data_IF_638521810689
#
_entry.id   IF_638521810689
#
_cell.length_a   1.000
_cell.length_b   1.000
_cell.length_c   1.000
_cell.angle_alpha   90.00
_cell.angle_beta   90.00
_cell.angle_gamma   90.00
#
_symmetry.space_group_name_H-M   'P 1'
#
loop_
_entity.id
_entity.type
_entity.pdbx_description
1 polymer ?
#
# COMPACT_ATOMS: atom_id res chain seq x y z
N UNK A 1 -9.66 -22.42 -31.42
CA UNK A 1 -10.89 -23.32 -30.90
C UNK A 1 -11.09 -23.74 -29.42
N UNK A 2 -12.36 -22.75 -29.19
CA UNK A 2 -12.81 -23.19 -27.67
C UNK A 2 -13.91 -24.20 -27.40
N UNK A 3 -13.33 -25.22 -27.01
CA UNK A 3 -14.38 -26.75 -26.09
C UNK A 3 -15.26 -25.71 -25.61
N UNK A 4 -16.53 -26.18 -25.36
CA UNK A 4 -17.66 -25.55 -24.99
C UNK A 4 -18.22 -26.67 -24.27
N UNK A 5 -18.75 -26.60 -23.29
CA UNK A 5 -19.88 -27.44 -22.09
C UNK A 5 -19.21 -29.00 -21.35
N UNK A 6 -19.34 -28.70 -20.22
CA UNK A 6 -20.82 -29.73 -19.98
C UNK A 6 -21.17 -29.84 -18.43
N UNK A 7 -22.47 -29.55 -18.26
CA UNK A 7 -23.57 -30.08 -17.40
C UNK A 7 -22.77 -30.95 -15.90
N UNK A 8 -23.31 -30.19 -15.07
CA UNK A 8 -23.47 -30.51 -13.63
C UNK A 8 -25.17 -30.83 -12.85
N UNK A 9 -24.95 -32.96 -13.17
CA UNK A 9 -26.12 -33.25 -12.34
C UNK A 9 -26.29 -32.72 -10.86
N UNK A 10 -27.34 -32.31 -10.70
CA UNK A 10 -28.49 -32.53 -9.42
C UNK A 10 -28.13 -33.56 -9.35
N UNK A 11 -28.16 -33.93 -8.11
CA UNK A 11 -27.82 -35.22 -7.12
C UNK A 11 -28.81 -34.65 -5.73
N UNK A 12 -29.76 -34.62 -5.53
CA UNK A 12 -30.21 -34.60 -3.82
C UNK A 12 -30.53 -35.44 -3.58
N UNK A 13 -29.68 -35.52 -2.72
CA UNK A 13 -30.10 -36.69 -1.15
C UNK A 13 -30.69 -35.44 0.19
N UNK A 14 -32.52 -35.68 0.46
CA UNK A 14 -33.08 -35.76 1.61
C UNK A 14 -32.27 -37.01 2.56
N UNK A 15 -31.93 -36.48 3.55
CA UNK A 15 -31.57 -37.41 4.44
C UNK A 15 -32.28 -36.53 6.40
N UNK A 16 -33.61 -36.32 6.20
CA UNK A 16 -33.87 -35.93 7.78
C UNK A 16 -34.11 -37.51 8.88
N UNK A 17 -33.52 -37.19 9.81
CA UNK A 17 -33.93 -37.84 11.46
C UNK A 17 -33.15 -37.00 12.19
N UNK A 18 -34.33 -36.98 13.40
CA UNK A 18 -34.34 -36.05 14.54
C UNK A 18 -34.35 -37.06 15.70
N UNK A 19 -33.46 -36.85 16.75
CA UNK A 19 -33.87 -36.34 18.17
C UNK A 19 -33.02 -36.55 19.46
N UNK A 20 -33.22 -35.27 20.27
CA UNK A 20 -32.89 -35.03 21.58
C UNK A 20 -31.64 -35.79 22.46
N UNK A 21 -31.27 -34.96 23.07
CA UNK A 21 -31.12 -35.03 24.31
C UNK A 21 -30.94 -33.72 25.38
N UNK A 22 -31.40 -33.75 26.42
CA UNK A 22 -31.14 -32.59 27.30
C UNK A 22 -30.02 -32.04 28.07
N UNK A 23 -29.65 -31.30 28.08
CA UNK A 23 -28.41 -30.79 29.11
C UNK A 23 -28.12 -29.52 29.35
N UNK A 24 -28.68 -29.02 30.82
CA UNK A 24 -28.61 -27.49 31.27
C UNK A 24 -27.77 -27.70 32.14
N UNK A 25 -26.94 -26.77 32.46
CA UNK A 25 -26.26 -26.51 33.56
C UNK A 25 -25.45 -24.90 33.42
N UNK A 26 -25.45 -24.14 34.57
CA UNK A 26 -24.95 -22.91 34.44
C UNK A 26 -24.36 -21.71 34.03
N UNK A 27 -25.16 -20.84 34.32
CA UNK A 27 -24.86 -19.56 33.72
C UNK A 27 -23.56 -18.72 34.46
N UNK A 28 -22.69 -18.40 34.36
CA UNK A 28 -21.70 -17.04 35.23
C UNK A 28 -23.01 -16.12 35.37
N UNK A 29 -22.61 -16.09 36.79
CA UNK A 29 -23.16 -14.43 37.13
C UNK A 29 -22.59 -13.15 36.44
N UNK A 30 -22.91 -12.41 36.06
CA UNK A 30 -21.70 -11.36 35.44
C UNK A 30 -21.98 -10.27 36.55
N UNK A 31 -20.97 -10.05 37.41
CA UNK A 31 -20.54 -8.93 38.14
C UNK A 31 -20.38 -7.55 37.25
N UNK A 32 -21.39 -6.61 37.34
CA UNK A 32 -21.69 -5.14 37.19
C UNK A 32 -20.62 -4.76 37.77
N UNK A 33 -19.70 -3.75 36.68
CA UNK A 33 -18.47 -2.55 37.40
C UNK A 33 -19.48 -1.37 37.75
N UNK A 34 -18.91 -0.73 38.66
CA UNK A 34 -19.46 0.68 39.38
C UNK A 34 -19.56 1.64 37.86
N UNK A 35 -20.68 2.29 37.82
CA UNK A 35 -20.74 3.61 37.08
C UNK A 35 -19.87 4.35 37.42
N UNK A 36 -18.84 5.39 36.17
CA UNK A 36 -17.41 6.32 36.67
C UNK A 36 -18.73 7.52 36.59
N UNK A 37 -18.11 8.36 37.32
CA UNK A 37 -18.84 10.06 37.61
C UNK A 37 -18.77 10.78 36.05
N UNK A 38 -19.84 11.34 35.63
CA UNK A 38 -19.63 12.19 34.89
C UNK A 38 -18.79 13.61 35.08
N UNK A 39 -18.10 14.25 34.90
CA UNK A 39 -17.69 15.33 35.08
C UNK A 39 -17.51 16.59 34.26
N UNK A 40 -18.11 17.69 34.02
CA UNK A 40 -18.59 18.65 32.52
C UNK A 40 -17.50 19.81 31.75
N UNK A 41 -17.50 19.80 31.11
CA UNK A 41 -17.47 21.18 29.96
C UNK A 41 -16.52 21.88 30.30
N UNK A 42 -15.60 21.63 29.26
CA UNK A 42 -15.15 23.06 29.37
C UNK A 42 -15.19 23.60 27.01
N UNK A 43 -15.74 24.91 27.53
CA UNK A 43 -16.57 25.26 26.06
C UNK A 43 -15.08 26.88 25.81
N UNK A 44 -14.32 25.93 24.91
CA UNK A 44 -13.27 26.84 24.46
C UNK A 44 -13.61 27.51 23.24
N UNK A 45 -13.74 28.95 23.10
CA UNK A 45 -13.93 30.07 22.57
C UNK A 45 -13.85 29.55 20.92
N UNK A 46 -14.98 30.29 19.64
CA UNK A 46 -14.72 30.88 18.65
C UNK A 46 -14.13 31.98 18.44
N UNK A 47 -12.93 31.69 17.58
CA UNK A 47 -12.80 33.19 16.89
C UNK A 47 -12.47 33.39 15.31
N UNK A 48 -13.31 34.62 14.97
CA UNK A 48 -13.36 34.47 13.20
C UNK A 48 -12.22 35.29 13.11
N UNK A 49 -12.01 35.35 11.99
CA UNK A 49 -11.30 36.62 11.18
C UNK A 49 -12.42 37.06 9.89
N UNK A 50 -13.31 38.06 10.13
CA UNK A 50 -12.66 38.52 9.63
C UNK A 50 -13.06 39.58 7.91
N UNK A 51 -14.32 39.39 7.50
CA UNK A 51 -14.65 40.02 6.22
C UNK A 51 -14.53 40.95 5.79
N UNK A 52 -13.62 41.82 4.92
CA UNK A 52 -12.72 43.02 4.75
C UNK A 52 -13.64 42.50 2.96
N UNK A 53 -14.11 42.86 2.37
CA UNK A 53 -14.34 43.76 0.97
C UNK A 53 -14.37 45.35 0.54
N UNK A 54 -13.77 46.04 -0.24
CA UNK A 54 -13.30 46.89 -0.64
C UNK A 54 -14.43 46.62 -2.30
N UNK A 55 -16.27 47.54 -2.17
CA UNK A 55 -16.61 47.94 -3.09
C UNK A 55 -15.82 48.99 -3.99
N UNK A 56 -15.58 49.03 -5.31
CA UNK A 56 -15.30 49.82 -6.26
C UNK A 56 -16.10 49.78 -6.93
N UNK A 57 -17.45 51.13 -7.04
CA UNK A 57 -18.45 51.25 -8.21
C UNK A 57 -17.72 52.11 -9.08
N UNK A 58 -17.58 51.65 -10.21
CA UNK A 58 -17.09 52.89 -11.68
C UNK A 58 -17.81 52.26 -13.07
N UNK A 59 -18.32 53.27 -13.30
CA UNK A 59 -19.63 53.45 -14.29
C UNK A 59 -19.25 53.39 -15.34
N UNK A 60 -19.94 52.65 -16.64
CA UNK A 60 -19.63 52.44 -17.73
C UNK A 60 -19.23 54.03 -19.00
N UNK A 61 -18.60 54.33 -19.66
CA UNK A 61 -18.49 54.96 -20.90
C UNK A 61 -18.34 54.31 -21.85
N UNK A 62 -19.26 54.18 -22.76
CA UNK A 62 -18.87 53.97 -23.89
C UNK A 62 -19.20 54.80 -25.08
N UNK A 63 -17.72 54.85 -25.52
CA UNK A 63 -17.73 55.42 -26.86
C UNK A 63 -16.70 54.76 -28.13
N UNK A 64 -17.66 54.62 -29.34
CA UNK A 64 -17.58 54.13 -30.56
C UNK A 64 -16.18 54.60 -31.72
N UNK A 65 -16.41 53.99 -32.62
CA UNK A 65 -14.90 52.88 -32.80
C UNK A 65 -13.88 54.11 -33.83
N UNK A 66 -12.93 53.97 -33.93
CA UNK A 66 -11.49 54.90 -34.59
C UNK A 66 -10.74 53.11 -35.07
N UNK A 67 -10.81 52.78 -36.55
CA UNK A 67 -10.18 52.04 -37.35
C UNK A 67 -8.97 52.69 -37.49
N UNK A 68 -7.93 52.35 -37.59
CA UNK A 68 -6.50 52.19 -37.85
C UNK A 68 -5.85 52.36 -36.33
N UNK A 69 -5.45 50.71 -36.47
CA UNK A 69 -4.13 50.61 -35.41
C UNK A 69 -3.26 49.24 -35.99
N UNK A 70 -2.34 49.60 -37.16
CA UNK A 70 -1.14 48.64 -37.30
C UNK A 70 -1.01 48.08 -36.24
N UNK A 71 -1.43 46.69 -35.96
CA UNK A 71 -1.26 45.54 -34.64
C UNK A 71 0.64 46.06 -34.96
N UNK A 72 1.29 46.51 -34.23
CA UNK A 72 2.41 46.13 -33.30
C UNK A 72 1.64 45.67 -32.40
N UNK A 73 2.82 43.84 -32.26
CA UNK A 73 2.03 42.84 -31.24
C UNK A 73 3.57 44.03 -30.09
N UNK A 74 3.02 44.62 -29.59
CA UNK A 74 3.91 45.27 -28.48
C UNK A 74 4.65 43.95 -27.92
N UNK A 75 5.80 43.95 -28.33
CA UNK A 75 7.02 42.90 -27.74
C UNK A 75 7.38 42.97 -26.37
N UNK A 76 6.65 42.07 -25.42
CA UNK A 76 6.58 42.12 -23.82
C UNK A 76 7.93 43.21 -23.30
N UNK A 77 7.77 43.69 -22.65
CA UNK A 77 9.09 44.22 -21.81
C UNK A 77 9.92 43.08 -21.96
N UNK A 78 10.89 42.66 -22.48
CA UNK A 78 12.05 41.91 -22.06
C UNK A 78 12.40 41.83 -20.41
N UNK A 79 11.60 40.80 -19.88
CA UNK A 79 11.86 40.23 -18.28
C UNK A 79 13.50 40.35 -18.11
N UNK A 80 14.10 41.09 -17.23
CA UNK A 80 15.61 40.38 -17.11
C UNK A 80 15.71 39.33 -16.04
N UNK A 81 16.11 38.23 -17.27
CA UNK A 81 16.14 36.87 -16.92
C UNK A 81 17.63 36.66 -15.91
N UNK A 82 18.04 35.78 -15.12
CA UNK A 82 18.89 35.89 -14.70
C UNK A 82 20.04 35.30 -15.36
N UNK A 83 21.46 35.58 -15.19
CA UNK A 83 22.81 35.38 -16.12
C UNK A 83 23.17 33.87 -15.31
N UNK A 84 23.06 33.36 -13.94
CA UNK A 84 23.81 32.38 -13.59
C UNK A 84 22.51 31.31 -13.64
N UNK A 85 23.23 30.40 -13.92
CA UNK A 85 22.52 28.97 -14.28
C UNK A 85 21.13 28.36 -13.18
N UNK A 86 21.64 28.85 -11.98
CA UNK A 86 21.30 28.36 -10.90
C UNK A 86 20.27 29.27 -10.39
N UNK A 87 20.30 30.56 -10.48
CA UNK A 87 19.31 31.31 -10.50
C UNK A 87 18.35 31.30 -11.60
N UNK A 88 18.46 31.32 -12.51
CA UNK A 88 17.79 30.63 -13.82
C UNK A 88 16.82 29.76 -13.55
N UNK A 89 17.83 28.09 -12.96
CA UNK A 89 16.54 27.24 -12.71
C UNK A 89 15.86 27.68 -11.91
N UNK A 90 15.93 28.70 -10.45
CA UNK A 90 15.24 29.00 -9.68
C UNK A 90 13.96 29.91 -9.83
N UNK A 91 14.04 30.45 -10.89
CA UNK A 91 12.79 31.29 -11.85
C UNK A 91 12.19 30.38 -12.68
N UNK A 92 12.92 29.56 -12.95
CA UNK A 92 12.52 29.18 -14.12
C UNK A 92 11.14 27.52 -13.26
N UNK A 93 11.71 27.02 -11.90
CA UNK A 93 10.91 26.36 -11.29
C UNK A 93 9.54 27.02 -10.63
N UNK A 94 9.92 28.51 -9.83
CA UNK A 94 8.93 29.36 -9.77
C UNK A 94 8.21 29.79 -10.88
N UNK A 95 8.18 30.08 -12.35
CA UNK A 95 7.30 29.78 -13.39
C UNK A 95 6.65 28.87 -13.40
N UNK A 96 7.20 27.56 -13.27
CA UNK A 96 6.07 26.86 -13.37
C UNK A 96 5.27 26.33 -12.13
N UNK A 97 5.53 26.28 -11.17
CA UNK A 97 4.64 26.79 -9.95
C UNK A 97 3.88 27.79 -10.09
N UNK A 98 3.92 28.69 -10.76
CA UNK A 98 3.21 29.68 -10.90
C UNK A 98 2.33 29.85 -12.28
N UNK A 99 2.35 28.76 -12.87
CA UNK A 99 1.43 28.69 -14.24
C UNK A 99 2.02 29.61 -14.96
N UNK A 100 3.34 30.60 -15.38
CA UNK A 100 3.49 31.34 -16.25
C UNK A 100 3.98 30.71 -16.96
N UNK A 101 2.83 30.43 -18.31
CA UNK A 101 3.71 29.90 -19.79
C UNK A 101 4.26 31.09 -20.12
N UNK A 102 4.04 32.31 -20.12
CA UNK A 102 4.76 32.81 -20.75
C UNK A 102 6.02 33.17 -20.34
N UNK A 103 6.65 33.22 -19.24
CA UNK A 103 7.98 33.20 -18.79
C UNK A 103 8.45 31.74 -19.14
N UNK A 104 7.23 30.61 -18.96
CA UNK A 104 7.97 29.44 -19.44
C UNK A 104 8.63 29.14 -20.97
N UNK A 105 7.78 29.62 -21.59
CA UNK A 105 8.25 30.01 -23.18
C UNK A 105 9.67 30.36 -23.46
N UNK A 106 10.04 31.60 -22.80
CA UNK A 106 11.14 32.68 -22.79
C UNK A 106 12.55 31.59 -22.35
N UNK A 107 12.20 30.71 -21.42
CA UNK A 107 12.76 30.19 -20.58
C UNK A 107 13.58 28.77 -21.23
N UNK A 108 12.30 28.02 -21.88
CA UNK A 108 12.72 26.53 -22.16
C UNK A 108 12.89 26.23 -23.75
N UNK A 109 13.76 25.62 -24.34
CA UNK A 109 13.84 25.51 -25.14
C UNK A 109 12.85 24.12 -26.33
N UNK A 110 12.03 23.64 -25.75
CA UNK A 110 11.40 22.32 -25.96
C UNK A 110 9.75 22.86 -25.86
N UNK A 111 9.17 22.48 -26.56
CA UNK A 111 7.78 22.51 -26.38
C UNK A 111 7.04 21.25 -25.53
N UNK A 112 7.97 20.27 -25.59
CA UNK A 112 7.58 18.79 -24.58
C UNK A 112 7.87 19.29 -23.46
N UNK A 113 8.63 20.19 -22.91
CA UNK A 113 8.37 20.48 -21.96
C UNK A 113 7.55 21.33 -20.67
N UNK A 114 6.73 22.14 -21.91
CA UNK A 114 5.60 22.48 -21.50
C UNK A 114 4.64 21.42 -21.12
N UNK A 115 3.99 20.78 -22.20
CA UNK A 115 3.15 19.11 -21.97
C UNK A 115 3.11 18.89 -20.94
N UNK A 116 4.33 18.05 -20.62
CA UNK A 116 4.33 17.71 -19.06
C UNK A 116 4.26 18.34 -18.04
N UNK A 117 4.79 19.91 -18.06
CA UNK A 117 4.62 20.49 -16.51
C UNK A 117 3.00 21.03 -16.63
N UNK A 118 2.20 21.07 -17.32
CA UNK A 118 0.90 21.40 -16.83
C UNK A 118 -0.20 20.48 -15.73
N UNK A 119 0.34 19.13 -15.16
CA UNK A 119 0.43 18.19 -14.44
C UNK A 119 0.85 18.26 -13.37
N UNK A 120 1.42 19.02 -13.05
CA UNK A 120 3.02 19.18 -11.85
C UNK A 120 2.96 20.45 -11.21
N UNK A 121 2.46 21.42 -11.81
CA UNK A 121 1.84 22.99 -11.56
C UNK A 121 2.29 22.92 -10.02
N UNK A 122 2.42 23.43 -8.71
CA UNK A 122 1.89 23.91 -7.54
C UNK A 122 2.88 23.24 -6.08
N UNK A 123 3.92 22.67 -6.16
CA UNK A 123 4.77 21.99 -5.10
C UNK A 123 5.81 22.90 -4.66
N UNK A 124 6.28 22.87 -3.34
CA UNK A 124 6.87 24.02 -2.48
C UNK A 124 8.58 22.58 -2.86
N UNK A 125 9.14 22.72 -4.46
CA UNK A 125 10.03 22.34 -4.14
C UNK A 125 11.66 23.25 -3.76
N UNK A 126 11.96 22.15 -3.27
CA UNK A 126 13.25 22.57 -2.37
C UNK A 126 14.72 21.68 -3.30
N UNK A 127 16.02 23.32 -3.79
CA UNK A 127 16.47 22.54 -4.65
C UNK A 127 17.66 22.30 -3.32
N UNK A 128 18.18 20.85 -4.32
CA UNK A 128 19.20 20.14 -3.56
C UNK A 128 20.77 20.80 -4.75
N UNK A 129 21.69 19.77 -4.20
CA UNK A 129 23.28 20.33 -4.80
C UNK A 129 23.44 20.44 -6.28
N UNK A 130 23.54 21.54 -6.80
CA UNK A 130 23.56 21.27 -8.02
C UNK A 130 25.41 20.33 -8.68
N UNK A 131 25.35 19.84 -9.88
CA UNK A 131 26.14 19.17 -10.46
C UNK A 131 26.49 20.51 -12.08
N UNK A 132 27.88 19.67 -12.36
CA UNK A 132 28.08 20.27 -13.62
C UNK A 132 28.63 18.73 -14.48
N UNK A 133 28.09 18.67 -15.90
CA UNK A 133 28.28 18.29 -16.72
C UNK A 133 29.51 18.06 -17.70
N UNK A 134 30.38 16.85 -18.31
CA UNK A 134 31.11 17.22 -19.03
C UNK A 134 30.93 17.84 -20.23
N UNK A 135 29.88 18.23 -20.33
CA UNK A 135 29.27 19.36 -21.76
C UNK A 135 29.26 20.87 -20.99
N UNK A 136 29.22 21.11 -19.69
CA UNK A 136 29.05 22.15 -18.84
C UNK A 136 27.86 22.54 -18.48
N UNK A 137 26.74 21.84 -19.13
CA UNK A 137 25.03 21.65 -18.74
C UNK A 137 25.35 21.66 -17.21
N UNK A 138 24.34 22.53 -16.12
CA UNK A 138 24.29 22.43 -14.89
C UNK A 138 23.10 21.49 -14.90
N UNK A 139 23.22 20.64 -13.90
CA UNK A 139 22.17 19.81 -13.44
C UNK A 139 21.50 20.08 -12.42
N UNK A 140 20.21 21.07 -11.85
CA UNK A 140 20.08 21.11 -10.76
C UNK A 140 18.40 19.59 -10.20
N UNK A 141 19.03 19.02 -8.89
CA UNK A 141 17.91 18.36 -8.76
C UNK A 141 17.13 19.07 -7.37
N UNK A 142 15.63 19.16 -7.74
CA UNK A 142 14.46 19.50 -6.77
C UNK A 142 13.63 18.40 -6.13
N UNK A 143 13.75 18.51 -5.16
CA UNK A 143 12.51 17.62 -4.17
C UNK A 143 11.01 18.22 -3.59
N UNK A 144 10.16 17.50 -3.95
CA UNK A 144 8.96 18.03 -2.80
C UNK A 144 8.32 17.62 -2.12
N UNK A 145 7.86 17.86 -0.59
CA UNK A 145 7.18 17.34 0.28
C UNK A 145 6.39 16.10 -0.25
N UNK A 146 6.33 15.75 -1.59
CA UNK A 146 5.13 14.60 -2.13
C UNK A 146 6.40 13.52 -2.59
N UNK A 147 7.60 13.70 -2.50
CA UNK A 147 8.52 12.83 -2.91
C UNK A 147 8.65 13.16 -4.24
N UNK A 148 7.98 13.99 -5.25
CA UNK A 148 8.77 14.04 -6.13
C UNK A 148 10.05 14.58 -6.46
N UNK A 149 10.28 14.17 -7.47
CA UNK A 149 11.80 14.76 -7.79
C UNK A 149 11.78 14.99 -9.31
N UNK A 150 12.20 16.55 -9.21
CA UNK A 150 12.60 17.72 -10.60
C UNK A 150 13.72 17.17 -11.08
N UNK A 151 14.36 17.18 -11.98
CA UNK A 151 15.87 17.12 -12.96
C UNK A 151 16.01 18.31 -13.75
N UNK A 152 16.28 20.04 -13.30
CA UNK A 152 16.59 20.55 -14.58
C UNK A 152 17.59 20.61 -14.96
N UNK A 153 18.27 20.61 -16.24
CA UNK A 153 19.10 20.93 -16.57
C UNK A 153 19.20 22.26 -17.99
N UNK A 154 20.57 22.97 -17.21
CA UNK A 154 20.47 24.59 -17.31
C UNK A 154 21.87 24.26 -18.34
N UNK A 155 22.19 25.26 -19.39
CA UNK A 155 22.93 25.03 -20.39
C UNK A 155 23.38 26.98 -20.15
N UNK A 156 24.60 26.68 -20.19
CA UNK A 156 25.12 28.27 -19.66
C UNK A 156 25.05 28.86 -20.89
N UNK A 157 25.71 28.45 -22.08
CA UNK A 157 26.23 29.08 -23.17
C UNK A 157 25.16 29.83 -23.90
N UNK A 158 23.92 28.79 -23.64
CA UNK A 158 22.17 29.52 -24.05
C UNK A 158 21.80 30.41 -23.26
N UNK A 159 22.65 30.35 -22.33
CA UNK A 159 22.07 31.88 -21.37
C UNK A 159 22.94 32.81 -21.85
N UNK A 160 24.09 32.69 -21.62
CA UNK A 160 25.38 34.19 -22.04
C UNK A 160 24.69 34.25 -23.63
N UNK A 161 24.49 33.57 -24.47
CA UNK A 161 23.51 33.87 -26.13
C UNK A 161 22.96 34.73 -25.96
N UNK A 162 21.76 34.60 -24.75
CA UNK A 162 20.04 35.01 -24.73
C UNK A 162 19.47 34.26 -24.96
N UNK A 163 19.79 32.95 -25.46
CA UNK A 163 18.39 32.08 -25.29
C UNK A 163 17.94 31.25 -24.26
N UNK A 164 16.89 30.90 -25.10
CA UNK A 164 16.36 30.03 -23.63
C UNK A 164 17.45 28.34 -23.49
N UNK A 165 17.43 29.07 -21.57
CA UNK A 165 18.35 28.33 -20.94
C UNK A 165 18.26 26.58 -20.54
N UNK A 166 17.06 26.38 -20.37
CA UNK A 166 16.88 25.07 -20.04
C UNK A 166 16.61 24.42 -21.24
N UNK A 167 17.51 23.17 -21.26
CA UNK A 167 17.35 22.51 -22.14
C UNK A 167 16.73 21.04 -21.96
N UNK A 168 16.40 20.83 -20.44
CA UNK A 168 15.66 19.53 -20.20
C UNK A 168 15.76 19.43 -19.26
N UNK A 169 13.79 18.74 -18.91
CA UNK A 169 13.04 18.65 -17.34
C UNK A 169 12.63 17.07 -17.57
N UNK A 170 13.35 16.89 -16.51
CA UNK A 170 12.05 15.49 -16.27
C UNK A 170 11.76 14.94 -14.63
N UNK A 171 10.63 14.91 -14.46
CA UNK A 171 9.89 14.52 -13.73
C UNK A 171 10.07 13.38 -13.25
N UNK A 172 10.18 12.78 -12.01
CA UNK A 172 9.92 11.29 -11.84
C UNK A 172 9.49 11.64 -10.03
N UNK A 173 8.89 10.08 -10.13
CA UNK A 173 8.42 9.80 -8.40
C UNK A 173 10.40 9.64 -8.13
N UNK A 174 10.53 10.39 -6.71
CA UNK A 174 11.69 10.33 -5.85
C UNK A 174 11.27 9.23 -5.64
N UNK A 175 12.66 8.23 -4.56
CA UNK A 175 12.52 7.56 -3.70
C UNK A 175 11.77 8.15 -2.54
N UNK A 176 10.56 7.33 -2.30
CA UNK A 176 9.80 7.94 -1.20
C UNK A 176 10.28 8.21 0.33
N UNK A 177 10.53 9.26 0.80
CA UNK A 177 11.19 9.24 2.15
C UNK A 177 10.81 8.00 3.20
N UNK A 178 11.72 7.20 2.96
CA UNK A 178 12.42 6.65 4.64
C UNK A 178 11.45 7.09 5.79
N UNK A 179 10.50 6.47 6.08
CA UNK A 179 9.56 7.15 7.37
C UNK A 179 10.82 6.88 8.60
N UNK A 180 10.42 8.07 9.56
CA UNK A 180 11.68 8.02 11.03
C UNK A 180 10.76 7.62 12.50
N UNK A 181 9.51 7.36 12.34
CA UNK A 181 8.63 6.19 13.52
C UNK A 181 8.33 5.09 12.81
N UNK A 182 7.84 4.11 13.60
CA UNK A 182 7.28 2.90 13.97
C UNK A 182 6.14 2.90 12.89
N UNK A 183 5.12 3.96 13.36
CA UNK A 183 4.23 4.24 12.84
C UNK A 183 3.95 4.44 11.20
N UNK A 184 5.06 5.57 11.03
CA UNK A 184 5.27 6.55 9.33
C UNK A 184 5.42 5.30 9.00
N UNK A 185 6.29 4.04 9.23
CA UNK A 185 7.03 2.91 8.62
C UNK A 185 6.04 2.24 8.06
N UNK A 186 5.48 1.54 9.00
CA UNK A 186 4.05 0.78 8.99
C UNK A 186 3.01 1.54 7.97
N UNK A 187 2.54 2.27 8.32
CA UNK A 187 1.56 3.24 7.04
C UNK A 187 2.03 3.15 5.86
N UNK A 188 3.55 3.79 5.57
CA UNK A 188 4.05 3.68 3.48
C UNK A 188 4.63 2.47 3.49
N UNK A 189 4.54 1.46 4.45
CA UNK A 189 4.27 -0.48 3.71
C UNK A 189 3.22 -0.75 3.23
N UNK A 190 2.11 -0.16 4.59
CA UNK A 190 0.89 -0.78 4.25
C UNK A 190 0.15 -0.37 2.83
N UNK A 191 0.61 1.65 2.98
CA UNK A 191 0.17 1.66 1.07
C UNK A 191 0.95 1.39 0.08
N UNK A 192 2.08 1.17 0.23
CA UNK A 192 3.59 0.39 -0.88
C UNK A 192 2.67 -1.18 -1.00
N UNK A 193 1.70 -1.47 -0.41
CA UNK A 193 1.44 -2.75 -0.88
C UNK A 193 0.29 -2.79 -1.49
N UNK A 194 -1.06 -1.64 -1.14
CA UNK A 194 -1.92 -1.76 -1.29
C UNK A 194 -1.72 -0.70 -3.14
N UNK A 195 -0.82 -0.31 -3.08
CA UNK A 195 -0.60 0.59 -4.57
C UNK A 195 -0.14 -0.29 -5.60
N UNK A 196 0.48 -1.39 -4.84
CA UNK A 196 1.95 -2.20 -5.39
C UNK A 196 2.79 -1.12 -6.82
N UNK A 197 3.40 -0.85 -5.00
CA UNK A 197 4.68 -0.51 -5.35
C UNK A 197 6.26 -0.87 -4.59
N UNK A 198 5.99 -1.62 -5.71
CA UNK A 198 7.25 -3.28 -5.30
C UNK A 198 8.75 -2.58 -4.65
N UNK A 199 9.33 -1.76 -5.42
CA UNK A 199 10.19 -0.77 -5.52
C UNK A 199 10.19 -0.41 -3.72
N UNK A 200 9.30 0.45 -3.46
CA UNK A 200 9.28 1.21 -1.99
C UNK A 200 8.79 -0.19 -1.39
N UNK A 201 8.46 -1.03 -1.19
CA UNK A 201 8.01 -2.24 -0.27
C UNK A 201 9.31 -2.79 -0.11
N UNK A 202 10.35 -3.06 -0.68
CA UNK A 202 11.02 -3.51 -0.86
C UNK A 202 12.73 -2.78 -0.30
N UNK A 203 12.12 -1.37 -0.07
CA UNK A 203 13.65 -0.49 0.58
C UNK A 203 12.32 -0.65 2.08
N UNK A 204 10.83 -0.90 2.66
CA UNK A 204 10.94 -0.42 3.95
C UNK A 204 10.66 -1.32 4.78
N UNK A 205 10.39 -3.01 3.82
CA UNK A 205 10.47 -4.13 4.44
C UNK A 205 11.54 -5.30 4.05
N UNK A 206 11.36 -6.32 5.03
CA UNK A 206 12.53 -7.30 5.07
C UNK A 206 11.56 -8.37 4.06
N UNK A 207 12.11 -9.54 3.48
CA UNK A 207 11.76 -10.10 2.08
C UNK A 207 10.60 -11.31 2.92
N UNK A 208 10.37 -11.78 4.68
CA UNK A 208 9.86 -11.69 5.34
C UNK A 208 8.69 -11.10 5.21
N UNK A 209 8.34 -9.40 5.67
CA UNK A 209 7.31 -8.81 5.44
C UNK A 209 6.76 -8.76 4.05
N UNK A 210 7.53 -8.44 2.83
CA UNK A 210 7.11 -8.68 1.36
C UNK A 210 6.38 -9.84 1.10
N UNK A 211 7.01 -10.61 1.37
CA UNK A 211 5.96 -12.61 1.13
C UNK A 211 5.03 -12.24 1.84
N UNK A 212 4.52 -11.33 3.17
CA UNK A 212 3.30 -11.77 3.27
C UNK A 212 2.15 -10.78 2.69
N UNK A 213 2.89 -9.98 1.63
CA UNK A 213 1.62 -8.40 1.27
C UNK A 213 0.85 -9.46 0.27
N UNK A 214 1.17 -10.19 -0.76
CA UNK A 214 0.52 -11.10 -1.80
C UNK A 214 -0.85 -11.66 -0.92
N UNK A 215 -1.11 -12.22 0.00
CA UNK A 215 -2.04 -12.35 0.68
C UNK A 215 -3.03 -10.72 1.35
N UNK A 216 -3.07 -9.43 1.47
CA UNK A 216 -3.60 -8.67 1.71
C UNK A 216 -3.68 -7.65 0.54
N UNK A 217 -3.28 -7.72 -0.82
CA UNK A 217 -3.37 -6.24 -1.86
C UNK A 217 -5.08 -6.26 -2.07
N UNK A 218 -5.64 -7.29 -2.16
CA UNK A 218 -7.66 -6.95 -2.42
C UNK A 218 -8.34 -6.50 -1.54
N UNK A 219 -7.15 -6.11 0.07
CA UNK A 219 -7.77 -5.14 0.99
C UNK A 219 -7.64 -3.95 1.24
N UNK A 220 -8.99 -3.16 1.52
CA UNK A 220 -8.46 -1.55 2.07
C UNK A 220 -8.39 -1.74 3.63
N UNK A 221 -7.40 -1.30 3.41
CA UNK A 221 -7.04 -1.14 5.59
C UNK A 221 -7.32 0.75 5.84
N UNK A 222 -7.78 0.59 7.14
CA UNK A 222 -8.23 1.84 7.64
C UNK A 222 -6.68 2.52 7.95
N UNK A 223 -6.93 3.77 8.63
CA UNK A 223 -5.69 4.07 9.47
C UNK A 223 -5.00 3.20 10.66
N UNK A 224 -3.94 3.34 10.95
CA UNK A 224 -3.22 2.76 11.67
C UNK A 224 -4.19 3.19 12.87
N UNK A 225 -4.35 2.44 13.58
CA UNK A 225 -4.65 2.23 15.53
C UNK A 225 -4.00 1.35 15.91
N UNK A 226 -3.11 2.08 17.17
CA UNK A 226 -2.17 1.67 18.25
C UNK A 226 -0.78 1.32 17.94
N UNK A 227 0.00 1.78 18.45
CA UNK A 227 1.46 1.00 17.99
C UNK A 227 1.43 0.72 20.40
N UNK A 228 2.22 -0.75 20.10
CA UNK A 228 1.95 -1.33 21.18
C UNK A 228 3.75 -1.85 21.58
N UNK A 229 4.25 -1.25 22.24
CA UNK A 229 5.86 -1.69 22.08
C UNK A 229 5.78 -3.06 22.51
N UNK A 230 6.57 -4.12 22.26
CA UNK A 230 6.70 -5.49 22.25
C UNK A 230 8.59 -5.08 23.50
N UNK A 231 8.68 -6.01 24.25
CA UNK A 231 10.02 -6.35 24.30
C UNK A 231 11.09 -6.48 23.60
N UNK A 232 12.07 -6.11 23.30
CA UNK A 232 13.25 -6.10 21.97
C UNK A 232 13.44 -5.21 21.05
N UNK A 233 12.39 -3.83 21.42
CA UNK A 233 12.31 -2.58 20.61
C UNK A 233 11.78 -2.88 19.20
N UNK A 234 10.83 -3.93 18.98
CA UNK A 234 10.12 -3.97 18.19
C UNK A 234 8.40 -3.33 18.35
N UNK A 235 8.34 -2.01 17.43
CA UNK A 235 6.72 -1.54 17.26
C UNK A 235 5.88 -2.48 16.70
N UNK A 236 4.67 -3.03 16.92
CA UNK A 236 3.60 -3.40 17.00
C UNK A 236 2.73 -2.38 16.36
N UNK A 237 2.78 -2.04 15.22
CA UNK A 237 1.28 -1.13 14.16
C UNK A 237 -0.01 -2.06 14.06
N UNK A 238 -0.91 -1.85 14.46
CA UNK A 238 -1.97 -2.46 14.40
C UNK A 238 -2.98 -1.84 13.44
N UNK A 239 -3.47 -2.13 11.96
CA UNK A 239 -4.37 -1.33 11.27
C UNK A 239 -5.68 -2.12 10.96
N UNK A 240 -6.84 -1.78 10.89
CA UNK A 240 -8.06 -2.23 10.93
C UNK A 240 -8.40 -2.09 9.15
N UNK A 241 -8.78 -3.47 9.12
CA UNK A 241 -9.33 -3.78 7.48
C UNK A 241 -11.31 -4.52 7.69
N UNK A 242 -11.21 -4.58 6.03
CA UNK A 242 -13.04 -4.79 6.20
C UNK A 242 -13.57 -6.04 7.23
N UNK A 243 -14.52 -6.53 7.31
CA UNK A 243 -14.60 -7.68 8.22
C UNK A 243 -14.31 -8.21 9.61
N UNK A 244 -14.05 -7.02 9.70
CA UNK A 244 -12.98 -7.04 11.41
C UNK A 244 -11.62 -8.24 11.58
N UNK A 245 -11.21 -8.15 9.92
CA UNK A 245 -9.82 -8.25 9.92
C UNK A 245 -8.98 -6.92 10.12
N UNK A 246 -7.78 -7.63 11.13
CA UNK A 246 -6.39 -6.73 11.41
C UNK A 246 -5.78 -6.88 10.71
N UNK A 247 -4.78 -5.91 10.79
CA UNK A 247 -3.30 -6.16 9.82
C UNK A 247 -2.55 -5.79 10.85
N UNK A 248 -1.27 -6.47 11.72
CA UNK A 248 -0.41 -6.43 12.37
C UNK A 248 1.12 -6.00 12.04
N UNK A 249 1.25 -4.98 11.74
CA UNK A 249 3.09 -4.86 10.93
C UNK A 249 4.01 -4.31 12.04
N UNK A 250 4.90 -5.43 12.01
CA UNK A 250 5.91 -5.59 13.09
C UNK A 250 6.80 -4.88 12.61
N UNK A 251 7.73 -3.50 13.25
CA UNK A 251 8.61 -2.77 12.54
C UNK A 251 9.83 -2.72 13.78
N UNK A 252 10.86 -3.08 13.13
CA UNK A 252 12.36 -2.58 14.41
C UNK A 252 12.05 -0.93 14.33
N UNK A 253 12.08 -1.13 15.62
CA UNK A 253 12.39 0.41 16.17
C UNK A 253 13.42 1.63 15.98
N UNK A 254 15.05 0.92 16.26
CA UNK A 254 16.12 1.26 15.88
C UNK A 254 16.52 1.66 14.48
N UNK A 255 15.60 0.82 13.45
CA UNK A 255 16.03 0.65 12.10
C UNK A 255 14.81 1.89 11.76
N UNK A 256 13.53 2.01 12.22
CA UNK A 256 12.60 3.28 12.14
C UNK A 256 13.45 4.05 12.24
N UNK A 257 14.09 4.79 13.54
CA UNK A 257 13.95 5.74 14.36
C UNK A 257 15.29 6.64 13.42
N UNK A 258 16.20 5.26 12.82
CA UNK A 258 17.66 5.44 11.76
C UNK A 258 17.50 6.04 10.40
N UNK A 259 16.23 6.43 10.21
CA UNK A 259 15.63 6.03 8.60
C UNK A 259 16.43 4.80 8.24
N UNK A 260 16.42 3.62 8.26
CA UNK A 260 17.07 2.59 7.90
C UNK A 260 16.05 1.78 6.65
N UNK A 261 16.65 0.97 5.00
CA UNK A 261 15.70 0.07 4.82
C UNK A 261 15.50 -0.87 5.54
N UNK A 262 14.38 -1.65 5.25
CA UNK A 262 14.27 -3.10 5.74
C UNK A 262 14.01 -2.59 7.33
N UNK A 263 13.24 -1.76 8.13
CA UNK A 263 12.54 -1.72 9.05
C UNK A 263 10.90 -2.64 9.68
N UNK A 264 10.76 -2.84 8.66
CA UNK A 264 9.27 -3.46 8.27
C UNK A 264 9.69 -4.64 8.78
N UNK A 265 9.67 -5.92 10.00
CA UNK A 265 10.16 -7.33 9.86
C UNK A 265 9.03 -7.72 9.79
N UNK A 266 7.96 -7.75 9.46
CA UNK A 266 6.86 -8.91 9.36
C UNK A 266 5.92 -7.72 9.33
N UNK A 267 4.21 -8.54 8.46
CA UNK A 267 3.12 -7.97 8.60
C UNK A 267 2.29 -9.28 8.35
N UNK A 268 1.42 -9.57 10.04
CA UNK A 268 0.41 -10.43 10.11
C UNK A 268 -0.75 -10.25 10.23
N UNK A 269 -2.16 -10.51 9.68
CA UNK A 269 -3.26 -10.58 9.47
C UNK A 269 -3.37 -10.88 10.95
N UNK A 270 -4.19 -10.14 11.89
CA UNK A 270 -4.58 -10.68 12.78
C UNK A 270 -6.57 -10.55 12.94
N UNK A 271 -7.06 -11.30 13.70
CA UNK A 271 -8.48 -11.52 13.52
C UNK A 271 -8.80 -12.68 13.52
N UNK A 272 -7.72 -13.36 13.18
CA UNK A 272 -8.00 -15.27 12.85
C UNK A 272 -8.07 -15.40 11.36
N UNK A 273 -8.42 -16.66 11.15
CA UNK A 273 -8.78 -17.16 9.58
C UNK A 273 -10.15 -16.97 9.64
N UNK A 274 -10.83 -16.33 8.68
CA UNK A 274 -12.22 -16.10 8.65
C UNK A 274 -13.03 -17.76 9.39
N UNK A 275 -14.20 -17.26 9.77
CA UNK A 275 -15.14 -18.16 10.59
C UNK A 275 -14.83 -19.61 9.25
N UNK A 276 -14.46 -20.45 9.53
CA UNK A 276 -13.95 -21.72 8.49
C UNK A 276 -14.48 -22.61 9.19
N UNK A 277 -15.49 -23.70 8.75
CA UNK A 277 -15.65 -25.23 9.25
C UNK A 277 -14.21 -26.05 8.94
N UNK A 278 -14.09 -26.63 9.67
CA UNK A 278 -12.76 -27.94 9.18
C UNK A 278 -12.71 -27.99 8.32
N UNK A 279 -13.60 -28.10 7.51
CA UNK A 279 -14.07 -28.88 6.15
C UNK A 279 -13.42 -27.57 5.12
N UNK A 280 -13.66 -26.38 5.22
CA UNK A 280 -12.85 -25.40 4.47
C UNK A 280 -11.54 -25.19 4.65
N UNK A 281 -11.36 -24.80 6.21
CA UNK A 281 -9.95 -24.69 6.97
C UNK A 281 -8.70 -26.05 6.19
N UNK A 282 -9.29 -27.25 5.99
CA UNK A 282 -8.48 -28.02 5.35
C UNK A 282 -8.03 -27.91 3.36
N UNK A 283 -8.87 -27.83 3.03
CA UNK A 283 -9.43 -27.45 1.61
C UNK A 283 -8.61 -26.04 1.32
N UNK A 284 -8.53 -24.85 1.86
CA UNK A 284 -7.52 -24.06 1.61
C UNK A 284 -6.44 -24.49 1.85
N UNK A 285 -6.03 -25.31 2.99
CA UNK A 285 -4.45 -25.84 3.36
C UNK A 285 -4.12 -26.53 1.71
N UNK A 286 -5.20 -27.35 1.10
CA UNK A 286 -4.55 -28.16 -0.08
C UNK A 286 -4.49 -27.48 -1.02
N UNK A 287 -5.68 -26.35 -1.27
CA UNK A 287 -5.47 -24.95 -2.51
C UNK A 287 -4.08 -24.49 -2.43
N UNK A 288 -3.40 -24.14 -1.49
CA UNK A 288 -2.71 -23.83 -1.16
C UNK A 288 -1.09 -24.68 -1.35
N UNK A 289 -1.11 -25.93 -1.34
CA UNK A 289 -0.34 -26.98 -1.37
C UNK A 289 -0.32 -27.15 -3.34
N UNK A 290 -1.48 -27.39 -3.80
CA UNK A 290 -1.73 -27.47 -5.04
C UNK A 290 -1.07 -26.50 -6.03
N UNK A 291 -1.26 -25.21 -5.32
CA UNK A 291 -0.34 -23.77 -5.99
C UNK A 291 0.90 -24.09 -5.93
N UNK A 292 1.67 -24.53 -4.64
CA UNK A 292 3.15 -24.53 -4.32
C UNK A 292 3.59 -23.51 -3.26
N UNK A 293 2.44 -22.94 -2.63
CA UNK A 293 2.72 -21.77 -1.79
C UNK A 293 3.26 -22.68 -0.30
N UNK A 294 4.03 -22.30 0.08
CA UNK A 294 4.44 -22.81 1.23
C UNK A 294 4.26 -21.61 2.21
N UNK A 295 4.01 -20.02 1.94
CA UNK A 295 4.19 -19.25 2.90
C UNK A 295 2.50 -19.43 3.28
N UNK A 296 1.86 -19.66 2.10
CA UNK A 296 0.13 -19.53 2.50
C UNK A 296 -0.08 -21.40 3.16
N UNK A 297 0.30 -22.26 3.12
CA UNK A 297 0.00 -23.13 3.89
C UNK A 297 0.69 -23.57 5.45
N UNK A 298 1.52 -21.82 5.69
CA UNK A 298 1.83 -22.01 7.34
C UNK A 298 0.78 -21.01 7.93
N UNK A 299 -0.19 -20.50 7.55
CA UNK A 299 -1.05 -20.29 7.87
C UNK A 299 -2.37 -21.15 8.64
N UNK A 300 -2.27 -22.31 7.59
CA UNK A 300 -3.28 -23.36 8.28
C UNK A 300 -3.06 -24.60 8.61
N UNK A 301 -1.47 -24.64 8.54
CA UNK A 301 -0.42 -25.65 9.12
C UNK A 301 0.87 -25.23 10.11
N UNK A 302 1.41 -26.13 11.23
CA UNK A 302 1.99 -26.29 11.53
C UNK A 302 3.54 -25.95 10.48
N UNK A 303 4.98 -25.27 11.02
CA UNK A 303 5.98 -25.37 9.88
C UNK A 303 6.27 -27.09 9.71
N UNK A 304 6.09 -27.58 11.30
CA UNK A 304 6.44 -28.91 10.75
C UNK A 304 5.95 -29.64 9.78
N UNK A 305 4.57 -29.52 9.70
CA UNK A 305 3.39 -29.99 8.56
C UNK A 305 4.18 -29.46 7.26
N UNK A 306 4.43 -27.92 7.22
CA UNK A 306 4.19 -27.49 5.93
C UNK A 306 5.77 -28.03 5.23
N UNK A 307 6.61 -28.36 5.93
CA UNK A 307 8.32 -28.71 5.81
C UNK A 307 8.15 -30.57 5.47
N UNK A 308 7.37 -30.98 6.17
CA UNK A 308 7.22 -32.54 6.05
C UNK A 308 6.29 -32.83 4.18
N UNK A 309 5.48 -31.90 4.24
CA UNK A 309 4.65 -32.08 2.67
C UNK A 309 5.57 -31.54 1.46
N UNK A 310 6.53 -30.26 1.94
CA UNK A 310 6.99 -29.90 0.80
C UNK A 310 8.03 -30.97 0.76
N UNK A 311 8.87 -31.51 1.57
CA UNK A 311 10.16 -32.03 1.30
C UNK A 311 9.49 -33.88 0.64
N UNK A 312 8.36 -34.05 0.66
CA UNK A 312 7.82 -35.14 -0.14
C UNK A 312 7.49 -35.38 -1.40
N UNK A 313 5.87 -33.90 -1.24
CA UNK A 313 5.99 -33.93 -2.56
C UNK A 313 6.26 -32.84 -3.07
N UNK A 314 7.25 -32.19 -2.76
CA UNK A 314 7.97 -31.12 -3.78
C UNK A 314 7.46 -29.74 -3.41
N UNK A 315 7.90 -28.61 -4.07
CA UNK A 315 7.20 -27.43 -3.53
C UNK A 315 5.94 -26.74 -5.00
N UNK A 316 5.84 -27.92 -6.01
CA UNK A 316 4.76 -27.62 -6.82
C UNK A 316 3.35 -28.29 -6.26
N UNK A 317 3.29 -29.01 -5.61
CA UNK A 317 2.31 -29.79 -4.59
C UNK A 317 1.53 -30.66 -5.52
N UNK A 318 1.67 -30.79 -7.13
CA UNK A 318 0.74 -30.69 -7.91
C UNK A 318 -0.28 -31.79 -7.59
N UNK A 319 -1.59 -31.58 -8.17
CA UNK A 319 -2.45 -32.29 -8.08
C UNK A 319 -3.88 -31.90 -8.04
N UNK A 320 -5.19 -32.88 -8.74
CA UNK A 320 -6.10 -32.44 -8.42
C UNK A 320 -7.08 -32.88 -7.12
N UNK A 321 -6.54 -32.60 -6.25
CA UNK A 321 -7.12 -33.23 -4.77
C UNK A 321 -8.52 -33.16 -4.40
N UNK A 322 -8.77 -33.98 -4.40
CA UNK A 322 -10.18 -34.47 -3.54
C UNK A 322 -10.39 -34.92 -2.27
N UNK A 323 -11.11 -34.59 -2.02
CA UNK A 323 -11.89 -35.09 -0.16
C UNK A 323 -12.18 -36.25 -0.37
N UNK A 324 -11.61 -37.10 0.51
CA UNK A 324 -11.94 -38.79 0.04
C UNK A 324 -12.31 -39.42 1.76
N UNK A 325 -12.55 -38.89 2.15
CA UNK A 325 -12.65 -38.97 3.98
C UNK A 325 -12.56 -38.13 5.14
N UNK A 326 -13.43 -38.16 6.35
CA UNK A 326 -13.58 -37.21 7.60
C UNK A 326 -13.63 -38.07 8.55
N UNK A 327 -12.83 -38.02 9.70
CA UNK A 327 -12.94 -39.11 10.84
C UNK A 327 -12.48 -37.79 12.11
N UNK A 328 -13.72 -38.36 12.78
CA UNK A 328 -13.85 -37.26 14.30
C UNK A 328 -13.10 -38.34 15.75
N UNK A 329 -11.52 -37.72 16.18
CA UNK A 329 -11.11 -38.19 16.66
C UNK A 329 -10.95 -37.78 17.93
N UNK A 330 -11.92 -37.37 19.17
CA UNK A 330 -12.19 -36.35 20.25
C UNK A 330 -12.15 -34.73 19.88
N UNK A 331 -10.75 -34.53 19.81
CA UNK A 331 -10.35 -32.64 20.07
C UNK A 331 -9.97 -32.49 18.86
N UNK A 332 -9.89 -33.40 17.97
CA UNK A 332 -9.23 -33.83 16.74
C UNK A 332 -10.20 -34.29 15.30
N UNK A 333 -9.59 -34.12 13.97
CA UNK A 333 -10.56 -34.49 12.82
C UNK A 333 -9.03 -34.71 12.41
N UNK A 334 -9.50 -36.10 11.57
CA UNK A 334 -8.64 -36.84 10.64
C UNK A 334 -9.27 -36.30 9.11
N UNK A 335 -8.88 -35.73 8.23
CA UNK A 335 -8.97 -35.25 6.83
C UNK A 335 -8.24 -36.04 5.73
N UNK A 336 -8.69 -36.87 4.91
CA UNK A 336 -8.11 -37.49 3.88
C UNK A 336 -8.52 -37.01 2.60
N UNK A 337 -7.70 -36.38 1.90
CA UNK A 337 -7.74 -36.35 0.19
C UNK A 337 -6.89 -37.47 -0.57
N UNK A 338 -7.10 -37.49 -1.63
CA UNK A 338 -6.27 -38.21 -2.87
C UNK A 338 -5.90 -37.40 -4.05
N UNK A 339 -4.99 -37.73 -4.54
CA UNK A 339 -4.90 -36.89 -6.31
C UNK A 339 -4.72 -37.91 -6.96
N UNK A 340 -5.66 -37.25 -7.63
CA UNK A 340 -5.86 -38.02 -8.91
C UNK A 340 -5.08 -38.35 -9.96
N UNK A 341 -3.89 -37.64 -10.23
CA UNK A 341 -2.99 -37.36 -11.05
C UNK A 341 -2.03 -38.17 -10.48
N UNK A 342 -1.24 -38.19 -9.57
CA UNK A 342 -0.48 -39.39 -8.88
C UNK A 342 -0.88 -40.59 -8.03
N UNK A 343 -1.92 -40.80 -7.24
CA UNK A 343 -2.64 -41.63 -6.87
C UNK A 343 -2.33 -41.44 -5.27
N UNK A 344 -1.41 -40.53 -4.54
CA UNK A 344 -1.15 -40.24 -3.53
C UNK A 344 -2.27 -40.00 -2.88
N UNK A 345 -2.54 -40.41 -1.41
CA UNK A 345 -3.35 -39.83 -0.11
C UNK A 345 -2.52 -38.79 0.65
N UNK A 346 -3.70 -37.63 0.92
CA UNK A 346 -2.53 -36.60 2.27
C UNK A 346 -3.81 -37.26 3.19
N UNK A 347 -3.22 -37.36 4.41
CA UNK A 347 -4.30 -37.24 5.50
C UNK A 347 -3.33 -35.92 6.67
N UNK A 348 -4.82 -35.17 6.50
CA UNK A 348 -4.29 -34.11 7.53
C UNK A 348 -4.93 -34.16 9.01
N UNK A 349 -4.10 -34.24 10.22
CA UNK A 349 -4.83 -34.07 11.37
C UNK A 349 -5.12 -32.50 12.08
N UNK A 350 -5.84 -32.44 12.18
CA UNK A 350 -6.66 -30.82 12.93
C UNK A 350 -7.00 -30.88 14.35
N UNK A 351 -6.67 -29.63 14.39
CA UNK A 351 -6.97 -29.15 15.96
C UNK A 351 -8.38 -28.80 15.76
N UNK A 352 -9.19 -29.08 16.93
CA UNK A 352 -10.89 -28.57 16.12
C UNK A 352 -10.60 -27.35 17.65
N UNK A 353 -9.90 -27.20 18.42
CA UNK A 353 -10.00 -26.01 19.41
C UNK A 353 -9.32 -24.34 18.94
N UNK A 354 -8.75 -24.60 18.21
CA UNK A 354 -7.37 -23.96 17.82
C UNK A 354 -8.24 -23.17 16.18
N UNK A 355 -9.09 -24.39 15.36
CA UNK A 355 -9.88 -23.67 14.44
C UNK A 355 -11.14 -23.03 14.60
N UNK A 356 -11.57 -23.48 15.83
CA UNK A 356 -12.53 -22.88 16.56
C UNK A 356 -12.39 -21.31 16.76
N UNK A 357 -10.88 -21.85 17.36
CA UNK A 357 -10.31 -20.28 18.18
C UNK A 357 -10.36 -19.14 16.62
N UNK A 358 -10.82 -19.61 15.73
CA UNK A 358 -10.06 -18.78 14.18
C UNK A 358 -8.42 -18.61 14.07
N UNK A 359 -7.91 -19.28 14.91
CA UNK A 359 -6.31 -19.50 15.05
C UNK A 359 -5.49 -20.07 13.78
N UNK A 360 -4.25 -19.73 13.52
CA UNK A 360 -3.65 -20.42 12.53
C UNK A 360 -3.13 -21.57 13.16
N UNK A 361 -2.22 -22.23 11.94
CA UNK A 361 -1.77 -23.29 12.36
C UNK A 361 -2.65 -24.93 12.88
N UNK A 362 -4.17 -24.88 12.73
CA UNK A 362 -4.71 -25.77 13.22
C UNK A 362 -4.67 -26.67 12.48
N UNK A 363 -3.64 -27.34 11.51
CA UNK A 363 -3.15 -28.38 10.80
C UNK A 363 -1.96 -28.71 11.75
N UNK A 364 -1.92 -29.81 12.50
CA UNK A 364 -0.88 -29.89 13.68
C UNK A 364 0.40 -31.29 12.92
N UNK A 365 -0.84 -32.16 12.24
CA UNK A 365 0.29 -33.79 11.92
C UNK A 365 -0.51 -33.98 10.06
N UNK A 366 0.60 -34.56 9.16
CA UNK A 366 0.57 -34.54 8.61
C UNK A 366 0.86 -35.97 8.11
N UNK A 367 0.41 -36.88 6.81
CA UNK A 367 1.13 -37.99 6.87
C UNK A 367 0.80 -38.07 4.93
N UNK A 368 1.32 -38.53 4.48
CA UNK A 368 1.38 -38.50 2.65
C UNK A 368 1.44 -39.89 2.56
N UNK A 369 0.74 -40.51 1.94
CA UNK A 369 0.82 -41.79 0.98
C UNK A 369 0.99 -41.97 -0.19
N UNK A 370 1.61 -43.10 -0.55
CA UNK A 370 1.85 -43.53 -2.33
C UNK A 370 0.80 -43.96 -3.01
#
# INVERSE_FOLDING_TARGET
>A
MKPSRLTAVLAATTLATALAACGAEDAPTVEEPPAATQTPDDTGATTAPDDTTPTTDAAPTTEDPGEDDTGQEEEPPATDLPTDPTAYSDVFVQAWVDQDEGLLEQMASDPVILEQMTHWGGHGWTRGEPTTGEDGTVTLPYSDEQNMELEVRVSPEQIEAGAPGVVAVSVREGPYPIPSSAEDYAAAFVNAAGTGDEEYLERLGSDTAINSVDVWDDFVWGTSGVSEDLEDGVAVVTFAGEDDVVLRVLVDRELAEAAAPDAVINALMDGGLPEMGIEDYTLAFVLALAEGDPVVMRYYGTEEVVDAVVGQLGTDGGGDWSRTGVEEHGDQVVVTYADAVSGAELVLTVDVETVAAHDYEGIVAVEVRP
#
